data_IF_889470753096
#
_entry.id   IF_889470753096
#
_cell.length_a   1.000
_cell.length_b   1.000
_cell.length_c   1.000
_cell.angle_alpha   90.00
_cell.angle_beta   90.00
_cell.angle_gamma   90.00
#
_symmetry.space_group_name_H-M   'P 1'
#
loop_
_entity.id
_entity.type
_entity.pdbx_description
1 polymer ?
#
# COMPACT_ATOMS: atom_id res chain seq x y z
N UNK A 1 32.59 8.06 -0.47
CA UNK A 1 32.00 8.25 0.61
C UNK A 1 30.65 8.06 0.48
N UNK A 2 29.93 7.01 0.79
CA UNK A 2 28.54 7.19 0.34
C UNK A 2 28.11 6.91 2.41
N UNK A 3 27.13 8.26 2.26
CA UNK A 3 26.54 8.11 3.47
C UNK A 3 25.25 6.82 3.22
N UNK A 4 24.88 6.22 4.93
CA UNK A 4 24.19 5.29 5.06
C UNK A 4 22.67 6.43 4.62
N UNK A 5 21.85 6.00 3.43
CA UNK A 5 20.72 6.43 3.46
C UNK A 5 19.95 6.34 4.98
N UNK A 6 19.23 7.28 5.26
CA UNK A 6 17.86 7.44 6.40
C UNK A 6 17.13 5.91 6.51
N UNK A 7 17.45 5.26 6.78
CA UNK A 7 16.23 4.34 7.34
C UNK A 7 15.50 4.24 8.18
N UNK A 8 14.20 5.08 7.58
CA UNK A 8 12.34 5.52 8.81
C UNK A 8 11.74 4.10 8.81
N UNK A 9 11.94 3.85 10.22
CA UNK A 9 11.42 2.48 11.07
C UNK A 9 9.70 3.42 11.48
N UNK A 10 8.49 3.15 10.78
CA UNK A 10 7.26 3.81 11.40
C UNK A 10 7.00 2.49 12.40
N UNK A 11 6.69 2.94 13.58
CA UNK A 11 6.30 2.22 14.67
C UNK A 11 4.60 2.87 14.89
N UNK A 12 3.86 2.98 14.47
CA UNK A 12 2.34 3.21 14.83
C UNK A 12 1.57 3.64 13.29
N UNK A 13 1.33 2.59 12.48
CA UNK A 13 0.60 2.80 11.42
C UNK A 13 -1.05 2.98 12.31
N UNK A 14 -1.72 4.10 11.94
CA UNK A 14 -3.49 4.18 12.74
C UNK A 14 -4.28 3.32 11.62
N UNK A 15 -5.39 3.07 12.33
CA UNK A 15 -5.79 1.73 11.62
C UNK A 15 -6.92 2.97 10.53
N UNK A 16 -7.39 3.82 10.94
CA UNK A 16 -7.71 5.33 10.01
C UNK A 16 -6.97 5.70 8.74
N UNK A 17 -5.84 5.30 8.50
CA UNK A 17 -5.18 5.76 7.81
C UNK A 17 -5.44 4.16 6.86
N UNK A 18 -4.76 3.25 7.21
CA UNK A 18 -5.55 1.73 6.47
C UNK A 18 -6.87 2.00 5.91
N UNK A 19 -7.91 2.07 6.79
CA UNK A 19 -9.12 2.57 5.82
C UNK A 19 -9.56 3.32 5.10
N UNK A 20 -8.80 5.02 5.03
CA UNK A 20 -9.13 5.96 3.79
C UNK A 20 -8.35 5.25 2.82
N UNK A 21 -6.81 4.60 3.10
CA UNK A 21 -6.47 3.82 1.84
C UNK A 21 -7.58 2.63 1.31
N UNK A 22 -8.03 1.76 1.98
CA UNK A 22 -8.59 1.13 1.22
C UNK A 22 -10.26 1.74 0.48
N UNK A 23 -10.80 2.77 1.13
CA UNK A 23 -12.29 3.34 0.83
C UNK A 23 -11.51 3.81 -0.42
N UNK A 24 -10.32 4.58 -0.53
CA UNK A 24 -10.40 5.27 -1.93
C UNK A 24 -9.73 4.49 -3.18
N UNK A 25 -9.10 3.62 -2.48
CA UNK A 25 -8.94 2.12 -3.64
C UNK A 25 -10.36 1.74 -4.29
N UNK A 26 -11.43 1.55 -2.88
CA UNK A 26 -12.68 0.93 -4.22
C UNK A 26 -13.06 2.39 -4.69
N UNK A 27 -13.26 3.55 -4.23
CA UNK A 27 -14.07 4.28 -4.51
C UNK A 27 -13.36 4.64 -6.10
N UNK A 28 -11.97 4.78 -6.02
CA UNK A 28 -10.57 4.74 -7.82
C UNK A 28 -12.01 3.38 -8.58
N UNK A 29 -11.87 2.42 -8.22
CA UNK A 29 -12.67 1.53 -8.91
C UNK A 29 -14.09 1.65 -9.48
N UNK A 30 -15.18 1.90 -8.15
CA UNK A 30 -16.36 2.34 -8.88
C UNK A 30 -16.14 3.50 -9.77
N UNK A 31 -15.68 4.64 -9.32
CA UNK A 31 -15.54 5.51 -10.12
C UNK A 31 -15.10 5.34 -11.64
N UNK A 32 -13.88 4.43 -12.38
CA UNK A 32 -13.93 4.20 -13.36
C UNK A 32 -15.00 2.93 -13.67
N UNK A 33 -15.28 2.11 -13.49
CA UNK A 33 -16.59 1.27 -13.57
C UNK A 33 -17.59 1.85 -13.44
N UNK A 34 -18.36 2.82 -12.69
CA UNK A 34 -19.61 3.85 -12.66
C UNK A 34 -19.43 4.60 -13.91
N UNK A 35 -18.37 5.13 -14.53
CA UNK A 35 -18.41 5.93 -15.49
C UNK A 35 -18.43 5.26 -16.92
N UNK A 36 -17.97 3.86 -16.79
CA UNK A 36 -17.47 2.78 -17.68
C UNK A 36 -19.43 2.45 -17.76
N UNK A 37 -20.46 2.45 -16.53
CA UNK A 37 -21.47 1.94 -17.34
C UNK A 37 -22.11 2.94 -17.57
N UNK A 38 -21.94 4.31 -17.24
CA UNK A 38 -22.85 5.63 -17.71
C UNK A 38 -22.92 5.73 -19.44
N UNK A 39 -21.42 5.35 -20.05
CA UNK A 39 -20.99 5.57 -20.88
C UNK A 39 -21.78 4.28 -21.97
N UNK A 40 -21.68 3.41 -21.34
CA UNK A 40 -22.19 1.59 -21.78
C UNK A 40 -21.43 1.24 -23.12
N UNK A 41 -19.83 1.48 -21.75
CA UNK A 41 -18.30 1.03 -22.40
C UNK A 41 -18.14 -0.46 -21.57
N UNK A 42 -17.92 -1.71 -21.94
CA UNK A 42 -17.49 -2.58 -21.48
C UNK A 42 -16.41 -2.48 -21.44
N UNK A 43 -15.65 -2.05 -22.46
CA UNK A 43 -14.10 -2.27 -21.87
C UNK A 43 -13.48 -1.18 -20.51
N UNK A 44 -14.68 -0.25 -20.78
CA UNK A 44 -14.00 0.82 -19.08
C UNK A 44 -14.47 -0.18 -17.86
N UNK A 45 -15.40 -0.79 -17.86
CA UNK A 45 -15.78 -1.65 -16.61
C UNK A 45 -14.69 -2.72 -16.97
N UNK A 46 -14.30 -3.29 -17.46
CA UNK A 46 -13.20 -4.40 -17.27
C UNK A 46 -11.56 -3.84 -16.90
N UNK A 47 -11.38 -2.75 -17.80
CA UNK A 47 -9.92 -2.08 -17.52
C UNK A 47 -9.75 -1.48 -15.94
N UNK A 48 -11.26 -1.02 -15.13
CA UNK A 48 -11.25 -0.42 -13.99
C UNK A 48 -11.30 -1.50 -13.00
N UNK A 49 -12.03 -3.02 -13.08
CA UNK A 49 -12.27 -3.90 -12.79
C UNK A 49 -10.42 -4.29 -12.54
N UNK A 50 -9.27 -4.31 -13.47
CA UNK A 50 -8.23 -4.96 -13.84
C UNK A 50 -6.93 -3.42 -13.20
N UNK A 51 -7.69 -3.03 -13.03
CA UNK A 51 -7.15 -1.66 -12.18
C UNK A 51 -6.58 -1.54 -10.90
N UNK A 52 -8.37 -1.96 -10.19
CA UNK A 52 -8.55 -2.31 -8.87
C UNK A 52 -7.75 -3.56 -8.60
N UNK A 53 -7.73 -4.69 -8.99
CA UNK A 53 -6.99 -5.80 -8.44
C UNK A 53 -5.43 -5.51 -8.60
N UNK A 54 -5.12 -4.86 -9.62
CA UNK A 54 -3.59 -4.82 -9.25
C UNK A 54 -3.10 -3.44 -8.00
N UNK A 55 -4.17 -2.42 -8.49
CA UNK A 55 -4.41 -1.54 -6.74
C UNK A 55 -4.22 -2.57 -5.54
N UNK A 56 -5.00 -3.48 -5.13
CA UNK A 56 -5.01 -4.04 -3.85
C UNK A 56 -3.90 -5.32 -3.99
N UNK A 57 -3.29 -5.64 -5.46
CA UNK A 57 -1.69 -6.42 -5.10
C UNK A 57 -0.50 -5.57 -5.00
N UNK A 58 -0.61 -4.48 -5.15
CA UNK A 58 0.42 -3.49 -4.93
C UNK A 58 0.29 -3.39 -3.56
N UNK A 59 -1.03 -3.04 -3.36
CA UNK A 59 -0.92 -2.86 -1.30
C UNK A 59 -0.52 -3.95 -0.49
N UNK A 60 -1.18 -5.08 -1.19
CA UNK A 60 -0.45 -6.54 -0.53
C UNK A 60 0.68 -6.74 -0.18
N UNK A 61 1.29 -6.41 -1.88
CA UNK A 61 2.93 -6.71 -1.76
C UNK A 61 3.68 -6.04 -0.78
N UNK A 62 3.61 -4.09 -0.30
CA UNK A 62 3.90 -3.92 0.48
C UNK A 62 3.45 -4.09 1.93
N UNK A 63 2.57 -4.79 2.28
CA UNK A 63 2.96 -5.51 3.48
C UNK A 63 3.91 -6.48 4.02
N UNK A 64 4.23 -6.78 2.83
CA UNK A 64 5.79 -7.75 3.12
C UNK A 64 6.90 -7.08 4.06
N UNK A 65 6.91 -5.79 4.05
CA UNK A 65 7.86 -5.42 5.09
C UNK A 65 7.43 -4.64 6.33
N UNK A 66 6.32 -5.84 6.72
CA UNK A 66 5.50 -5.16 8.42
C UNK A 66 6.46 -6.41 9.03
N UNK A 67 7.10 -5.67 10.31
CA UNK A 67 8.28 -6.64 11.34
C UNK A 67 7.04 -6.20 12.72
N UNK A 68 6.80 -7.49 13.47
CA UNK A 68 6.68 -7.36 14.72
C UNK A 68 7.20 -6.84 15.54
N UNK A 69 6.91 -6.16 16.71
CA UNK A 69 7.59 -5.50 17.77
C UNK A 69 8.86 -5.82 18.12
N UNK A 70 9.06 -7.31 18.79
CA UNK A 70 10.70 -7.89 18.59
C UNK A 70 11.30 -8.21 17.40
N UNK A 71 10.83 -7.85 15.93
CA UNK A 71 11.67 -7.99 14.97
C UNK A 71 12.08 -6.62 14.50
N UNK A 72 11.34 -6.08 14.96
CA UNK A 72 11.40 -4.25 15.07
C UNK A 72 12.89 -3.86 16.14
N UNK A 73 12.82 -4.08 17.19
CA UNK A 73 13.57 -4.48 18.18
C UNK A 73 15.23 -4.71 17.87
N UNK A 74 15.04 -6.10 17.19
CA UNK A 74 16.35 -7.13 16.75
C UNK A 74 16.95 -6.31 15.78
N UNK A 75 15.99 -5.75 14.62
CA UNK A 75 16.37 -4.49 14.00
C UNK A 75 17.11 -3.42 14.10
N UNK A 76 16.68 -2.96 15.13
CA UNK A 76 17.13 -1.54 15.40
C UNK A 76 18.76 -1.80 16.41
N UNK A 77 18.76 -3.35 17.09
CA UNK A 77 20.29 -3.07 17.80
C UNK A 77 21.35 -3.92 16.77
N UNK A 78 20.53 -4.46 15.58
CA UNK A 78 21.51 -5.07 14.15
C UNK A 78 22.10 -3.58 13.92
N UNK A 79 21.61 -2.49 13.40
CA UNK A 79 21.84 -1.45 12.95
C UNK A 79 22.70 0.09 14.10
N UNK A 80 22.37 -0.51 15.03
CA UNK A 80 23.55 0.12 16.48
C UNK A 80 24.55 0.06 16.39
N UNK A 81 24.80 -1.69 16.21
CA UNK A 81 25.76 -2.41 16.15
C UNK A 81 26.36 -2.45 15.27
N UNK A 82 26.07 -1.78 13.64
CA UNK A 82 27.09 -1.53 12.89
C UNK A 82 27.48 -0.21 12.64
N UNK A 83 27.26 0.89 13.87
CA UNK A 83 27.06 1.76 13.63
C UNK A 83 28.60 1.83 14.62
#
# INVERSE_FOLDING_TARGET
MNKPKPEILVIHESVWHSFVRDATTFLMAVSIIGVGVLLASTAMQWVGAIVFFLAVAGTAAAHKNRMTIEEARKRIDELEATL
#
